data_IF_249710333600
#
_entry.id   IF_249710333600
#
_cell.length_a   1.000
_cell.length_b   1.000
_cell.length_c   1.000
_cell.angle_alpha   90.00
_cell.angle_beta   90.00
_cell.angle_gamma   90.00
#
_symmetry.space_group_name_H-M   'P 1'
#
loop_
_entity.id
_entity.type
_entity.pdbx_description
1 polymer ?
#
# COMPACT_ATOMS: atom_id res chain seq x y z
N UNK A 1 -4.71 -29.11 -6.48
CA UNK A 1 -4.27 -28.47 -7.49
C UNK A 1 -2.98 -27.18 -6.97
N UNK A 2 -3.81 -26.08 -7.24
CA UNK A 2 -3.45 -24.48 -6.81
C UNK A 2 -2.44 -24.76 -5.19
N UNK A 3 -2.81 -25.07 -4.54
CA UNK A 3 -1.89 -25.41 -3.15
C UNK A 3 -0.85 -26.46 -2.90
N UNK A 4 -0.50 -26.88 -4.02
CA UNK A 4 0.55 -27.84 -4.42
C UNK A 4 1.38 -26.95 -5.55
N UNK A 5 0.56 -26.06 -6.22
CA UNK A 5 1.67 -25.35 -7.41
C UNK A 5 2.40 -24.49 -6.57
N UNK A 6 1.58 -23.50 -5.84
CA UNK A 6 1.98 -22.66 -4.83
C UNK A 6 2.83 -23.23 -3.60
N UNK A 7 2.87 -24.60 -3.31
CA UNK A 7 4.03 -25.31 -2.69
C UNK A 7 5.17 -25.77 -3.41
N UNK A 8 4.90 -26.35 -4.43
CA UNK A 8 6.14 -26.08 -5.19
C UNK A 8 6.23 -25.35 -5.85
N UNK A 9 6.03 -24.02 -6.27
CA UNK A 9 6.80 -22.78 -6.49
C UNK A 9 7.57 -22.43 -5.54
N UNK A 10 6.93 -22.31 -4.18
CA UNK A 10 7.90 -21.45 -2.94
C UNK A 10 8.94 -22.92 -2.62
N UNK A 11 9.03 -24.32 -2.91
CA UNK A 11 9.81 -25.15 -2.63
C UNK A 11 10.87 -24.87 -3.48
N UNK A 12 10.41 -24.59 -4.57
CA UNK A 12 11.05 -24.17 -6.33
C UNK A 12 12.10 -23.20 -6.45
N UNK A 13 12.10 -22.49 -5.44
CA UNK A 13 12.88 -21.14 -5.12
C UNK A 13 14.29 -21.07 -4.75
N UNK A 14 13.92 -21.91 -3.28
CA UNK A 14 15.77 -22.40 -2.82
C UNK A 14 16.05 -23.21 -3.69
N UNK A 15 15.60 -24.44 -4.51
CA UNK A 15 16.15 -25.12 -5.34
C UNK A 15 16.52 -24.34 -6.83
N UNK A 16 16.37 -23.14 -6.94
CA UNK A 16 15.98 -22.42 -8.17
C UNK A 16 17.26 -22.13 -8.28
N UNK A 17 17.68 -20.93 -7.60
CA UNK A 17 18.53 -20.35 -7.26
C UNK A 17 19.98 -21.22 -7.20
N UNK A 18 20.30 -22.07 -6.71
CA UNK A 18 21.37 -23.32 -6.68
C UNK A 18 21.40 -23.84 -8.13
N UNK A 19 20.38 -23.64 -8.88
CA UNK A 19 20.78 -24.96 -10.03
C UNK A 19 20.60 -23.00 -11.31
N UNK A 20 20.06 -22.16 -11.06
CA UNK A 20 20.60 -21.75 -11.92
C UNK A 20 21.90 -20.57 -11.73
N UNK A 21 22.52 -20.27 -10.56
CA UNK A 21 24.03 -20.67 -10.40
C UNK A 21 24.99 -21.28 -11.12
N UNK A 22 24.82 -22.77 -11.45
CA UNK A 22 25.60 -23.85 -11.72
C UNK A 22 25.36 -23.77 -13.02
N UNK A 23 24.14 -23.11 -13.90
CA UNK A 23 23.64 -23.36 -15.39
C UNK A 23 24.10 -21.93 -15.72
N UNK A 24 24.26 -20.59 -15.09
CA UNK A 24 25.55 -19.34 -15.24
C UNK A 24 27.16 -20.06 -15.17
N UNK A 25 27.33 -20.11 -14.11
CA UNK A 25 28.68 -21.27 -14.63
C UNK A 25 29.04 -22.03 -15.26
N UNK A 26 28.55 -22.42 -16.01
CA UNK A 26 28.91 -23.58 -17.15
C UNK A 26 28.66 -22.91 -18.72
N UNK A 27 27.75 -21.61 -18.59
CA UNK A 27 28.02 -20.61 -19.50
C UNK A 27 29.14 -19.49 -19.99
N UNK A 28 29.38 -19.57 -18.51
CA UNK A 28 31.09 -18.79 -18.46
C UNK A 28 32.37 -19.72 -18.67
N UNK A 29 31.90 -20.95 -18.65
CA UNK A 29 32.97 -21.85 -18.76
C UNK A 29 32.73 -22.38 -20.51
N UNK A 30 31.62 -21.81 -20.91
CA UNK A 30 31.89 -21.81 -22.53
C UNK A 30 31.25 -23.34 -23.04
N UNK A 31 30.55 -24.02 -22.41
CA UNK A 31 30.32 -25.36 -22.44
C UNK A 31 28.92 -25.40 -22.60
N UNK A 32 27.98 -24.08 -22.68
CA UNK A 32 26.70 -24.32 -22.92
C UNK A 32 26.15 -23.06 -23.81
N UNK A 33 25.32 -22.98 -24.60
CA UNK A 33 24.64 -21.75 -25.86
C UNK A 33 23.80 -20.99 -24.74
N UNK A 34 24.35 -19.79 -24.59
CA UNK A 34 23.17 -18.98 -23.52
C UNK A 34 21.88 -19.09 -24.03
N UNK A 35 22.18 -18.72 -25.57
CA UNK A 35 20.70 -18.43 -26.07
C UNK A 35 19.40 -19.72 -26.23
N UNK A 36 20.32 -20.80 -25.94
CA UNK A 36 19.13 -21.89 -26.04
C UNK A 36 18.53 -21.89 -24.79
N UNK A 37 19.48 -21.90 -23.63
CA UNK A 37 19.23 -21.60 -22.53
C UNK A 37 18.08 -21.02 -22.16
N UNK A 38 18.20 -19.65 -22.30
CA UNK A 38 17.03 -18.38 -22.49
C UNK A 38 15.90 -18.98 -22.81
N UNK A 39 15.63 -19.67 -24.26
CA UNK A 39 14.98 -19.89 -25.01
C UNK A 39 13.49 -21.04 -24.18
N UNK A 40 14.63 -22.16 -23.61
CA UNK A 40 14.43 -23.20 -23.08
C UNK A 40 13.62 -22.39 -21.28
N UNK A 41 13.94 -21.46 -20.93
CA UNK A 41 13.93 -20.74 -19.83
C UNK A 41 12.47 -20.37 -20.13
N UNK A 42 12.23 -19.24 -21.10
CA UNK A 42 11.27 -18.78 -21.57
C UNK A 42 9.89 -19.18 -22.29
N UNK A 43 10.41 -20.52 -22.68
CA UNK A 43 9.01 -21.02 -22.72
C UNK A 43 8.59 -21.94 -21.42
N UNK A 44 9.39 -22.35 -20.62
CA UNK A 44 8.72 -22.69 -19.24
C UNK A 44 8.28 -21.64 -18.61
N UNK A 45 8.59 -20.27 -18.25
CA UNK A 45 8.12 -19.18 -17.82
C UNK A 45 7.17 -18.71 -18.36
N UNK A 46 6.66 -19.09 -19.98
CA UNK A 46 5.49 -17.78 -20.13
C UNK A 46 4.26 -19.45 -20.16
N UNK A 47 4.70 -20.39 -20.51
CA UNK A 47 4.08 -21.74 -20.01
C UNK A 47 3.03 -21.50 -18.42
N UNK A 48 3.89 -21.04 -17.68
CA UNK A 48 3.57 -21.21 -16.07
C UNK A 48 2.94 -19.55 -16.25
N UNK A 49 3.32 -18.85 -16.64
CA UNK A 49 2.58 -17.09 -16.77
C UNK A 49 1.17 -17.63 -17.16
N UNK A 50 1.05 -18.34 -18.13
CA UNK A 50 -0.42 -18.65 -19.20
C UNK A 50 -1.20 -19.29 -17.89
N UNK A 51 -0.51 -20.30 -17.49
CA UNK A 51 -1.83 -21.02 -16.52
C UNK A 51 -1.82 -20.38 -15.53
N UNK A 52 -1.11 -19.16 -14.52
CA UNK A 52 -1.43 -18.41 -13.42
C UNK A 52 -2.13 -17.65 -14.43
N UNK A 53 -1.83 -17.01 -14.69
CA UNK A 53 -3.38 -15.80 -15.39
C UNK A 53 -4.92 -15.77 -15.84
N UNK A 54 -4.83 -17.78 -15.42
CA UNK A 54 -6.16 -17.91 -15.63
C UNK A 54 -7.09 -18.45 -14.27
N UNK A 55 -6.14 -17.90 -13.30
CA UNK A 55 -6.75 -17.72 -12.04
C UNK A 55 -7.34 -16.37 -11.38
N UNK A 56 -8.77 -16.54 -11.08
CA UNK A 56 -9.44 -15.25 -10.31
C UNK A 56 -8.60 -15.37 -8.75
N UNK A 57 -8.43 -13.54 -8.45
CA UNK A 57 -7.95 -13.27 -7.60
C UNK A 57 -8.67 -13.70 -6.69
N UNK A 58 -9.97 -13.87 -6.54
CA UNK A 58 -10.51 -14.12 -5.35
C UNK A 58 -10.73 -15.17 -4.95
N UNK A 59 -10.83 -16.61 -5.94
CA UNK A 59 -10.52 -17.56 -5.98
C UNK A 59 -9.16 -18.10 -5.01
N UNK A 60 -8.01 -17.62 -5.44
CA UNK A 60 -7.06 -18.13 -4.64
C UNK A 60 -6.82 -17.47 -3.24
N UNK A 61 -7.13 -15.88 -2.95
CA UNK A 61 -7.51 -15.52 -1.96
C UNK A 61 -8.36 -16.51 -0.83
N UNK A 62 -9.35 -16.81 -1.23
CA UNK A 62 -10.24 -17.29 -0.26
C UNK A 62 -9.24 -18.95 -0.17
N UNK A 63 -8.74 -19.50 -1.21
CA UNK A 63 -7.59 -20.86 -1.00
C UNK A 63 -6.47 -20.52 -0.18
N UNK A 64 -6.07 -18.58 0.20
CA UNK A 64 -4.92 -19.14 1.06
C UNK A 64 -5.64 -18.54 2.25
N UNK A 65 -7.10 -18.21 2.57
CA UNK A 65 -7.74 -17.83 3.66
C UNK A 65 -8.29 -19.35 4.25
N UNK A 66 -8.42 -20.15 3.50
CA UNK A 66 -8.47 -21.94 4.20
C UNK A 66 -7.25 -22.19 4.53
N UNK A 67 -5.95 -22.27 3.54
CA UNK A 67 -5.10 -23.12 4.04
C UNK A 67 -4.03 -22.34 5.48
N UNK A 68 -4.38 -20.81 5.61
CA UNK A 68 -3.30 -20.32 6.57
C UNK A 68 -4.80 -19.80 7.78
N UNK A 69 -5.21 -20.05 7.76
CA UNK A 69 -6.95 -19.75 8.58
C UNK A 69 -5.92 -20.01 10.01
N UNK A 70 -5.30 -20.77 10.78
CA UNK A 70 -5.26 -21.25 11.97
C UNK A 70 -3.45 -19.90 12.48
N UNK A 71 -3.21 -19.23 10.95
CA UNK A 71 -2.04 -18.04 11.12
C UNK A 71 -2.22 -17.27 11.27
N UNK A 72 -3.70 -17.10 10.12
CA UNK A 72 -4.34 -15.60 9.88
C UNK A 72 -5.15 -15.31 11.39
N UNK A 73 -5.58 -15.97 11.29
CA UNK A 73 -6.59 -15.84 12.83
C UNK A 73 -6.41 -16.37 14.31
N UNK A 74 -5.22 -16.50 15.01
CA UNK A 74 -4.99 -17.28 15.62
C UNK A 74 -5.98 -16.89 17.53
N UNK A 75 -6.39 -16.04 17.30
CA UNK A 75 -6.87 -15.44 18.73
C UNK A 75 -8.45 -15.14 18.49
N UNK A 76 -9.35 -15.24 17.04
CA UNK A 76 -10.61 -15.33 16.95
C UNK A 76 -10.89 -16.31 16.84
N UNK A 77 -12.08 -16.68 17.95
CA UNK A 77 -12.83 -17.78 18.14
C UNK A 77 -13.95 -17.86 16.71
N UNK A 78 -14.48 -19.14 15.87
CA UNK A 78 -14.79 -18.97 14.99
C UNK A 78 -16.02 -17.82 14.25
N UNK A 79 -16.65 -17.54 15.58
CA UNK A 79 -17.77 -16.88 15.19
C UNK A 79 -17.74 -15.52 15.40
N UNK A 80 -16.28 -14.62 15.76
CA UNK A 80 -16.54 -12.97 16.01
C UNK A 80 -15.43 -12.74 14.89
N UNK A 81 -15.46 -12.82 13.39
CA UNK A 81 -15.08 -12.13 12.44
C UNK A 81 -16.00 -10.86 11.61
N UNK A 82 -16.73 -10.55 12.97
CA UNK A 82 -17.86 -9.24 12.69
C UNK A 82 -16.77 -8.14 12.20
N UNK A 83 -16.63 -7.21 11.19
CA UNK A 83 -16.03 -6.28 11.51
C UNK A 83 -16.50 -5.23 12.35
N UNK A 84 -15.42 -4.63 13.62
CA UNK A 84 -15.78 -3.62 14.94
C UNK A 84 -16.46 -2.17 13.91
N UNK A 85 -16.11 -2.04 13.05
CA UNK A 85 -16.49 -0.67 12.02
C UNK A 85 -18.15 -0.85 11.76
N UNK A 86 -18.47 -1.71 11.06
CA UNK A 86 -19.82 -2.06 10.42
C UNK A 86 -20.51 -2.55 11.42
N UNK A 87 -20.51 -3.53 12.04
CA UNK A 87 -21.06 -4.60 12.73
C UNK A 87 -21.83 -5.74 12.06
N UNK A 88 -21.76 -5.51 10.39
CA UNK A 88 -22.59 -6.49 9.63
C UNK A 88 -21.65 -7.19 8.86
N UNK A 89 -20.04 -6.66 8.35
CA UNK A 89 -18.96 -7.27 7.15
C UNK A 89 -18.45 -8.45 8.11
N UNK A 90 -17.79 -9.08 7.66
CA UNK A 90 -16.78 -10.19 8.08
C UNK A 90 -15.47 -9.77 7.63
N UNK A 91 -14.81 -10.04 8.57
CA UNK A 91 -13.51 -9.74 8.20
C UNK A 91 -12.51 -10.94 6.78
N UNK A 92 -11.71 -10.36 5.99
CA UNK A 92 -11.52 -11.74 5.42
C UNK A 92 -9.86 -11.25 4.64
N UNK A 93 -8.95 -11.93 4.37
CA UNK A 93 -8.20 -11.82 3.52
C UNK A 93 -8.08 -11.64 2.40
N UNK A 94 -7.14 -10.04 2.27
CA UNK A 94 -7.23 -9.64 1.07
C UNK A 94 -5.98 -8.95 0.50
N UNK A 95 -5.42 -9.34 -0.80
CA UNK A 95 -4.17 -8.99 -1.47
C UNK A 95 -3.99 -7.47 -1.84
N UNK A 96 -3.41 -6.54 -1.68
CA UNK A 96 -2.72 -4.97 -2.02
C UNK A 96 -2.87 -5.18 -3.67
N UNK A 97 -4.17 -4.41 -4.01
CA UNK A 97 -4.25 -3.81 -5.27
C UNK A 97 -2.57 -3.34 -5.70
N UNK A 98 -1.57 -2.75 -5.09
CA UNK A 98 -0.87 -2.12 -5.53
C UNK A 98 0.59 -3.03 -5.24
N UNK A 99 0.32 -4.54 -5.33
CA UNK A 99 0.87 -5.50 -5.27
C UNK A 99 1.85 -5.89 -4.14
N UNK A 100 2.17 -4.73 -3.53
CA UNK A 100 2.99 -4.61 -1.86
C UNK A 100 1.86 -4.77 -0.49
N UNK A 101 1.93 -6.55 -0.16
CA UNK A 101 1.47 -6.43 1.18
C UNK A 101 0.22 -7.55 1.30
N UNK A 102 -0.39 -7.95 2.03
CA UNK A 102 -1.33 -8.37 2.16
C UNK A 102 -2.42 -8.24 3.42
N UNK A 103 -3.14 -8.21 4.05
CA UNK A 103 -4.15 -7.07 4.81
C UNK A 103 -5.31 -7.68 5.43
N UNK A 104 -5.97 -8.04 6.22
CA UNK A 104 -7.52 -8.42 6.76
C UNK A 104 -8.22 -7.49 6.88
N UNK A 105 -9.15 -7.44 6.06
CA UNK A 105 -9.93 -6.20 5.49
C UNK A 105 -11.59 -6.76 5.52
N UNK A 106 -12.25 -6.13 5.79
CA UNK A 106 -13.50 -6.03 5.70
C UNK A 106 -14.78 -6.48 4.04
N UNK A 107 -14.90 -7.57 3.75
CA UNK A 107 -15.57 -7.63 2.94
C UNK A 107 -16.47 -6.86 2.29
N UNK A 108 -16.93 -6.18 3.03
CA UNK A 108 -18.09 -4.89 2.15
C UNK A 108 -17.67 -3.74 1.78
N UNK A 109 -16.19 -3.90 1.23
CA UNK A 109 -15.75 -2.81 0.49
C UNK A 109 -16.58 -2.61 -0.86
N UNK A 110 -16.44 -1.72 -1.37
CA UNK A 110 -16.37 -0.21 -1.20
C UNK A 110 -16.91 0.54 0.15
N UNK A 111 -18.43 -0.19 0.81
CA UNK A 111 -18.99 0.46 1.62
C UNK A 111 -18.38 0.76 3.37
N UNK A 112 -17.58 -0.21 3.55
CA UNK A 112 -16.65 -0.45 4.69
C UNK A 112 -15.47 -0.42 3.89
N UNK A 113 -14.38 0.49 4.75
CA UNK A 113 -12.62 1.06 4.34
C UNK A 113 -12.25 -0.11 5.25
N UNK A 114 -13.04 -0.60 6.42
CA UNK A 114 -11.86 -1.20 7.42
C UNK A 114 -11.09 -2.38 7.23
N UNK A 115 -9.53 -2.06 7.80
CA UNK A 115 -8.63 -2.78 7.95
C UNK A 115 -8.05 -3.07 9.24
N UNK A 116 -8.43 -4.22 9.73
CA UNK A 116 -7.84 -4.73 10.67
C UNK A 116 -6.44 -5.43 10.90
N UNK A 117 -5.89 -5.64 9.90
CA UNK A 117 -4.29 -5.90 10.49
C UNK A 117 -3.07 -6.12 8.91
N UNK A 118 -2.32 -5.65 9.08
CA UNK A 118 -1.17 -5.75 7.53
C UNK A 118 -0.47 -6.64 8.14
N UNK A 119 0.06 -7.90 7.53
CA UNK A 119 0.61 -8.89 7.72
C UNK A 119 2.29 -8.46 7.11
N UNK A 120 2.57 -7.19 6.24
CA UNK A 120 3.57 -7.05 6.28
C UNK A 120 5.01 -6.23 7.50
N UNK A 121 4.27 -6.10 8.71
CA UNK A 121 4.54 -5.37 9.36
C UNK A 121 4.75 -6.68 10.72
N UNK A 122 6.32 -7.10 10.59
CA UNK A 122 6.73 -8.12 11.89
C UNK A 122 6.95 -6.60 13.24
N UNK A 123 6.69 -7.03 14.28
CA UNK A 123 7.09 -6.51 15.23
C UNK A 123 6.63 -4.73 15.64
N UNK A 124 5.34 -4.35 16.20
CA UNK A 124 4.79 -3.75 16.63
C UNK A 124 3.80 -3.86 17.73
N UNK A 125 3.81 -5.05 18.87
CA UNK A 125 3.03 -4.91 19.88
C UNK A 125 2.62 -4.27 20.91
N UNK A 126 2.83 -2.86 20.38
CA UNK A 126 2.48 -1.64 20.97
C UNK A 126 2.13 -0.65 20.34
N UNK A 127 0.37 -0.64 19.76
CA UNK A 127 -0.01 0.51 19.96
C UNK A 127 -1.62 -0.60 19.88
N UNK A 128 -1.96 0.43 21.08
CA UNK A 128 -3.55 0.26 20.75
C UNK A 128 -4.28 1.11 19.73
N UNK A 129 -4.52 0.25 18.73
CA UNK A 129 -5.22 0.78 17.14
C UNK A 129 -6.27 2.35 17.55
N UNK A 130 -6.02 3.19 18.33
CA UNK A 130 -6.54 4.10 17.96
C UNK A 130 -6.12 4.89 16.85
N UNK A 131 -6.97 4.72 15.99
CA UNK A 131 -7.54 5.49 14.41
C UNK A 131 -6.40 6.35 14.60
N UNK A 132 -5.42 5.57 13.91
CA UNK A 132 -4.98 6.64 12.39
C UNK A 132 -5.66 6.19 10.88
N UNK A 133 -6.09 6.59 10.45
CA UNK A 133 -7.17 7.03 9.25
C UNK A 133 -5.82 7.08 8.54
N UNK A 134 -5.33 6.15 7.69
CA UNK A 134 -4.27 6.60 6.63
C UNK A 134 -4.80 8.02 5.43
N UNK A 135 -5.58 8.25 5.74
CA UNK A 135 -6.13 9.78 4.86
C UNK A 135 -6.17 10.82 6.30
N UNK A 136 -5.31 11.40 6.32
CA UNK A 136 -5.74 13.19 7.32
C UNK A 136 -7.07 13.89 6.71
N UNK A 137 -7.80 13.80 7.27
CA UNK A 137 -9.12 14.55 6.79
C UNK A 137 -8.97 15.70 6.18
N UNK A 138 -8.89 16.47 5.87
CA UNK A 138 -8.52 17.66 5.19
C UNK A 138 -9.41 18.80 6.13
N UNK A 139 -8.37 19.00 6.74
CA UNK A 139 -8.47 20.21 8.35
C UNK A 139 -8.91 21.65 7.67
N UNK A 140 -9.87 22.43 8.25
CA UNK A 140 -10.23 23.86 7.35
C UNK A 140 -9.61 24.68 8.97
N UNK A 141 -8.60 25.29 8.59
CA UNK A 141 -7.58 26.01 9.48
C UNK A 141 -8.43 28.23 9.37
N UNK A 142 -9.23 27.71 8.39
CA UNK A 142 -10.11 29.44 8.34
C UNK A 142 -10.06 29.51 7.00
N UNK A 143 -10.62 31.31 7.03
CA UNK A 143 -10.45 31.96 5.40
C UNK A 143 -9.43 33.08 5.54
N UNK A 144 -8.35 33.17 4.33
CA UNK A 144 -7.80 34.18 4.32
C UNK A 144 -8.68 35.68 4.45
N UNK A 145 -8.19 36.42 5.21
CA UNK A 145 -8.61 38.44 5.55
C UNK A 145 -8.55 39.04 3.89
N UNK A 146 -7.56 38.48 2.93
CA UNK A 146 -7.17 39.15 2.06
C UNK A 146 -7.93 38.93 0.38
N UNK A 147 -8.25 37.52 0.62
CA UNK A 147 -8.91 36.98 -0.64
C UNK A 147 -9.78 35.99 -0.37
N UNK A 148 -10.94 36.35 1.29
CA UNK A 148 -11.82 35.29 1.35
C UNK A 148 -11.89 34.34 0.93
N UNK A 149 -10.78 33.47 0.47
CA UNK A 149 -10.53 32.13 0.26
C UNK A 149 -10.20 31.20 1.32
N UNK A 150 -11.02 30.08 1.25
CA UNK A 150 -10.62 29.16 2.62
C UNK A 150 -9.34 28.13 2.48
N UNK A 151 -9.17 28.37 3.79
CA UNK A 151 -7.58 27.34 3.95
C UNK A 151 -7.78 26.26 3.99
N UNK A 152 -7.17 25.13 3.83
CA UNK A 152 -7.29 23.69 4.22
C UNK A 152 -5.80 23.03 4.67
N UNK A 153 -5.51 22.18 5.51
CA UNK A 153 -4.40 21.77 5.22
C UNK A 153 -4.61 19.89 5.10
N UNK A 154 -4.05 19.69 4.16
CA UNK A 154 -3.86 18.35 3.80
C UNK A 154 -2.59 17.48 3.85
N UNK A 155 -2.56 16.38 3.84
CA UNK A 155 -1.74 15.48 3.47
C UNK A 155 -1.32 14.75 2.57
N UNK A 156 -0.03 14.95 1.84
CA UNK A 156 0.53 14.51 0.84
C UNK A 156 1.74 13.35 0.61
N UNK A 157 1.81 12.62 -0.25
CA UNK A 157 3.14 11.66 0.05
C UNK A 157 4.18 12.28 0.21
N UNK A 158 4.44 13.84 0.28
CA UNK A 158 5.86 14.40 0.50
C UNK A 158 5.63 15.09 2.24
N UNK A 159 4.48 14.88 2.81
CA UNK A 159 4.01 15.59 4.26
C UNK A 159 3.10 16.28 4.24
N UNK A 160 2.94 17.18 5.24
CA UNK A 160 1.83 18.02 5.19
C UNK A 160 1.77 19.66 4.81
N UNK A 161 0.70 19.54 4.07
CA UNK A 161 0.74 21.02 3.18
C UNK A 161 -0.57 21.74 3.07
N UNK A 162 -0.43 23.20 3.21
CA UNK A 162 -1.59 24.26 3.45
C UNK A 162 -1.74 24.55 1.38
N UNK A 163 -3.13 24.18 1.68
CA UNK A 163 -3.88 24.33 0.40
C UNK A 163 -5.18 25.61 0.16
N UNK A 164 -4.83 26.74 -0.49
CA UNK A 164 -5.95 27.91 -0.38
C UNK A 164 -6.77 27.33 -1.38
N UNK A 165 -8.28 27.41 -1.17
CA UNK A 165 -8.74 27.05 -1.93
C UNK A 165 -9.59 25.86 -2.10
N UNK A 166 -11.00 25.46 -2.41
CA UNK A 166 -10.87 24.52 -3.64
C UNK A 166 -10.43 23.71 -3.97
N UNK A 167 -10.34 22.47 -4.31
CA UNK A 167 -10.39 21.35 -5.63
C UNK A 167 -11.32 21.61 -6.94
N UNK A 168 -10.97 22.80 -7.12
CA UNK A 168 -11.72 22.97 -9.14
C UNK A 168 -10.68 22.40 -10.05
N UNK A 169 -11.09 22.07 -10.61
CA UNK A 169 -10.19 21.59 -11.72
C UNK A 169 -9.69 22.80 -12.81
N UNK A 170 -8.71 22.59 -13.11
CA UNK A 170 -8.20 23.77 -14.01
C UNK A 170 -7.22 24.78 -13.12
N UNK A 171 -8.19 25.10 -11.99
CA UNK A 171 -7.17 26.69 -11.53
C UNK A 171 -5.68 25.74 -10.68
N UNK A 172 -4.57 27.15 -10.83
CA UNK A 172 -3.62 27.23 -10.16
C UNK A 172 -3.93 27.29 -8.73
N UNK A 173 -3.38 25.81 -7.83
CA UNK A 173 -3.96 26.48 -6.64
C UNK A 173 -2.67 26.83 -5.57
N UNK A 174 -2.82 27.81 -4.65
CA UNK A 174 -1.52 28.77 -3.85
C UNK A 174 -1.50 27.58 -2.92
N UNK A 175 -0.34 26.81 -2.87
CA UNK A 175 -0.03 25.69 -2.00
C UNK A 175 1.21 25.67 -1.27
N UNK A 176 1.46 25.42 -0.05
CA UNK A 176 2.80 25.74 0.63
C UNK A 176 3.03 24.54 1.66
N UNK A 177 4.38 24.10 1.49
CA UNK A 177 4.71 22.79 2.24
C UNK A 177 4.81 23.29 3.89
N UNK A 178 4.79 22.61 4.55
CA UNK A 178 4.68 22.29 6.62
C UNK A 178 5.90 21.51 6.63
N UNK A 179 6.95 22.22 6.18
CA UNK A 179 8.27 21.23 6.70
C UNK A 179 8.87 21.87 8.07
N UNK A 180 8.22 23.20 8.28
CA UNK A 180 9.00 23.53 9.75
C UNK A 180 8.02 23.26 10.86
N UNK A 181 6.88 23.13 10.48
CA UNK A 181 5.88 22.55 11.95
C UNK A 181 6.51 21.61 12.53
N UNK A 182 6.40 21.30 14.04
CA UNK A 182 6.82 20.02 14.52
C UNK A 182 5.27 19.23 15.47
N UNK A 183 4.48 19.90 15.29
CA UNK A 183 3.08 19.66 15.74
C UNK A 183 2.00 19.95 14.60
N UNK A 184 1.07 19.15 14.35
CA UNK A 184 -0.11 19.37 12.84
C UNK A 184 -1.04 19.65 13.10
N UNK A 185 -1.29 19.58 14.83
CA UNK A 185 -2.73 19.82 15.72
C UNK A 185 -2.94 21.17 16.52
N UNK A 186 -1.64 21.99 16.20
CA UNK A 186 -1.50 23.25 16.61
C UNK A 186 -1.51 24.49 15.52
N UNK A 187 -1.36 24.05 14.39
CA UNK A 187 -1.22 24.45 13.56
C UNK A 187 -2.81 25.90 13.59
N UNK A 188 -2.23 27.20 13.37
CA UNK A 188 -3.45 28.38 13.60
C UNK A 188 -3.07 29.17 11.53
N UNK A 189 -4.59 29.61 11.59
CA UNK A 189 -4.66 30.00 10.11
C UNK A 189 -3.53 31.29 9.88
N UNK A 190 -2.76 31.89 11.31
CA UNK A 190 -1.90 33.31 11.26
C UNK A 190 -0.63 32.59 10.61
N UNK A 191 -0.16 30.76 10.89
CA UNK A 191 1.27 29.75 10.64
C UNK A 191 1.34 29.63 9.05
N UNK A 192 -0.92 29.46 8.36
CA UNK A 192 -1.05 29.21 7.32
C UNK A 192 -0.59 30.52 6.63
N UNK A 193 -0.88 31.69 6.79
CA UNK A 193 -0.82 32.94 6.46
C UNK A 193 0.86 33.41 5.95
N UNK A 194 1.61 33.04 7.12
CA UNK A 194 3.35 33.44 6.94
C UNK A 194 3.60 31.85 5.84
N UNK A 195 3.27 30.97 6.01
CA UNK A 195 3.89 30.17 5.19
C UNK A 195 3.61 30.18 3.46
N UNK A 196 2.20 30.92 3.36
CA UNK A 196 1.84 31.11 1.90
C UNK A 196 2.37 32.69 1.73
N UNK A 197 3.16 33.74 2.12
CA UNK A 197 3.80 34.32 1.77
C UNK A 197 5.47 33.80 1.01
N UNK A 198 5.79 32.78 1.01
CA UNK A 198 7.17 32.36 0.32
C UNK A 198 6.41 32.26 -0.85
N UNK A 199 7.62 32.82 -1.94
CA UNK A 199 9.38 32.91 -1.61
C UNK A 199 8.86 34.76 -1.97
N UNK A 200 9.31 35.22 -0.68
CA UNK A 200 9.97 36.20 -0.83
C UNK A 200 10.73 36.70 -1.60
N UNK A 201 10.66 37.94 -2.80
CA UNK A 201 11.58 38.63 -3.32
C UNK A 201 12.93 39.16 -2.17
N UNK A 202 13.71 39.15 -2.13
CA UNK A 202 14.70 39.59 -0.96
C UNK A 202 15.37 40.70 -1.56
N UNK A 203 15.28 41.14 -3.19
CA UNK A 203 15.58 42.03 -3.86
C UNK A 203 16.27 41.40 -5.01
N UNK A 204 16.34 42.42 -6.21
CA UNK A 204 16.67 42.78 -7.80
C UNK A 204 18.45 42.56 -6.98
N UNK A 205 19.17 41.39 -7.61
CA UNK A 205 20.52 41.57 -8.14
C UNK A 205 20.93 41.51 -9.71
#
# INVERSE_FOLDING_TARGET
MILNWITLFLKDENYADVRIGNVLDNISAGSTEWKGLLKDYWERLSKYCGDASQWDVRKVERMLEEKFRPILFPDLDTDSRICPSCSEGTLRFKVSRYGEGSFIGCDRHPKCKYIARTLSDEDDENETSEQIPRSFEPRLLGIMPDTSEKVFLKQGPYGYYIQVGEDRKGASQKRAPLSEVKDVETITIKDAIELLQYPKILGKH
#
